data_IF_801628413645
#
_entry.id   IF_801628413645
#
_cell.length_a   1.000
_cell.length_b   1.000
_cell.length_c   1.000
_cell.angle_alpha   90.00
_cell.angle_beta   90.00
_cell.angle_gamma   90.00
#
_symmetry.space_group_name_H-M   'P 1'
#
loop_
_entity.id
_entity.type
_entity.pdbx_description
1 polymer ?
#
# COMPACT_ATOMS: atom_id res chain seq x y z
N UNK A 1 -29.71 -22.78 -29.83
CA UNK A 1 -29.73 -22.07 -28.57
C UNK A 1 -28.73 -21.05 -28.53
N UNK A 2 -29.30 -20.12 -28.13
CA UNK A 2 -29.12 -18.26 -27.52
C UNK A 2 -28.34 -19.01 -26.09
N UNK A 3 -27.00 -18.53 -25.72
CA UNK A 3 -26.40 -18.21 -25.06
C UNK A 3 -26.91 -16.74 -24.35
N UNK A 4 -27.84 -16.56 -22.97
CA UNK A 4 -28.10 -15.80 -22.51
C UNK A 4 -26.98 -14.38 -22.36
N UNK A 5 -26.96 -13.21 -23.02
CA UNK A 5 -26.02 -12.43 -22.79
C UNK A 5 -26.55 -11.88 -21.50
N UNK A 6 -25.22 -12.45 -20.55
CA UNK A 6 -25.01 -11.80 -19.44
C UNK A 6 -24.94 -10.59 -19.24
N UNK A 7 -26.21 -9.70 -18.84
CA UNK A 7 -26.26 -8.08 -18.91
C UNK A 7 -25.22 -7.54 -18.24
N UNK A 8 -24.45 -7.07 -19.46
CA UNK A 8 -22.98 -6.31 -19.18
C UNK A 8 -23.34 -5.21 -17.99
N UNK A 9 -22.90 -4.94 -16.92
CA UNK A 9 -23.45 -4.37 -15.86
C UNK A 9 -22.91 -2.83 -16.15
N UNK A 10 -22.27 -2.50 -17.11
CA UNK A 10 -21.23 -1.31 -17.59
C UNK A 10 -21.90 -1.35 -19.17
N UNK A 11 -22.97 -0.75 -19.32
CA UNK A 11 -23.10 -0.21 -21.58
C UNK A 11 -22.10 0.88 -21.86
N UNK A 12 -22.02 2.17 -20.47
CA UNK A 12 -21.34 2.99 -21.20
C UNK A 12 -20.29 3.10 -21.07
N UNK A 13 -19.85 3.60 -22.31
CA UNK A 13 -18.10 3.37 -22.41
C UNK A 13 -17.99 5.35 -22.49
N UNK A 14 -17.01 5.87 -21.93
CA UNK A 14 -16.00 7.05 -21.97
C UNK A 14 -14.90 6.68 -22.89
N UNK A 15 -14.63 7.56 -23.88
CA UNK A 15 -12.99 7.75 -24.92
C UNK A 15 -12.72 8.69 -24.66
N UNK A 16 -11.30 8.93 -24.74
CA UNK A 16 -10.62 10.06 -25.22
C UNK A 16 -9.47 10.24 -26.09
N UNK A 17 -8.93 10.87 -26.23
CA UNK A 17 -7.74 10.73 -27.51
C UNK A 17 -6.86 11.10 -26.47
N UNK A 18 -5.31 10.38 -26.66
CA UNK A 18 -3.83 10.39 -25.98
C UNK A 18 -3.04 10.95 -27.19
N UNK A 19 -2.08 11.33 -26.85
CA UNK A 19 -1.29 11.56 -27.83
C UNK A 19 0.08 10.25 -26.94
N UNK A 20 0.97 9.93 -27.42
CA UNK A 20 2.22 9.12 -26.89
C UNK A 20 2.65 8.90 -25.69
N UNK A 21 2.87 10.28 -25.36
CA UNK A 21 3.54 10.98 -24.19
C UNK A 21 2.41 10.45 -23.15
N UNK A 22 1.46 10.83 -23.46
CA UNK A 22 -0.02 10.37 -22.30
C UNK A 22 0.13 9.16 -22.40
N UNK A 23 -0.49 8.37 -23.30
CA UNK A 23 -0.47 7.25 -23.59
C UNK A 23 0.59 6.26 -22.16
N UNK A 24 1.90 6.36 -22.73
CA UNK A 24 3.12 5.88 -21.64
C UNK A 24 3.07 6.12 -20.34
N UNK A 25 2.22 7.66 -19.77
CA UNK A 25 2.66 8.03 -18.98
C UNK A 25 1.11 7.45 -18.10
N UNK A 26 0.01 7.16 -18.75
CA UNK A 26 -1.13 6.04 -18.43
C UNK A 26 -1.13 4.58 -17.89
N UNK A 27 0.04 4.03 -18.81
CA UNK A 27 1.01 2.79 -19.11
C UNK A 27 1.45 2.71 -17.61
N UNK A 28 2.85 3.47 -17.10
CA UNK A 28 3.75 3.45 -16.15
C UNK A 28 2.39 3.77 -14.94
N UNK A 29 1.37 4.27 -14.50
CA UNK A 29 0.55 4.68 -13.72
C UNK A 29 -0.34 3.25 -13.44
N UNK A 30 -0.66 2.27 -14.67
CA UNK A 30 -1.43 1.37 -14.14
C UNK A 30 -0.17 -0.05 -13.89
N UNK A 31 1.26 -0.07 -14.58
CA UNK A 31 1.69 -1.17 -14.37
C UNK A 31 2.60 -0.81 -12.56
N UNK A 32 2.13 0.40 -12.09
CA UNK A 32 2.71 0.28 -10.53
C UNK A 32 1.53 -0.04 -9.61
N UNK A 33 0.52 -0.19 -10.30
CA UNK A 33 -0.81 -0.56 -9.65
C UNK A 33 -0.93 -1.89 -9.93
N UNK A 34 -0.71 -2.48 -11.10
CA UNK A 34 -0.92 -4.10 -11.05
C UNK A 34 -2.26 -4.45 -11.84
N UNK A 35 -2.61 -3.33 -12.11
CA UNK A 35 -4.63 -3.38 -12.49
C UNK A 35 -4.31 -3.15 -14.12
N UNK A 36 -5.40 -3.37 -14.80
CA UNK A 36 -5.07 -3.05 -16.14
C UNK A 36 -5.83 -1.64 -16.56
N UNK A 37 -4.83 -1.18 -17.85
CA UNK A 37 -5.35 0.15 -17.89
C UNK A 37 -6.73 0.99 -17.80
N UNK A 38 -7.88 0.06 -18.43
CA UNK A 38 -9.18 0.62 -18.41
C UNK A 38 -9.57 0.74 -17.16
N UNK A 39 -9.25 -0.56 -15.85
CA UNK A 39 -9.66 -0.31 -14.46
C UNK A 39 -9.22 0.82 -13.73
N UNK A 40 -7.97 1.20 -13.98
CA UNK A 40 -7.17 2.29 -13.67
C UNK A 40 -7.66 3.77 -13.75
N UNK A 41 -7.78 3.73 -15.26
CA UNK A 41 -8.46 5.13 -15.80
C UNK A 41 -9.54 5.55 -14.59
N UNK A 42 -10.25 3.89 -15.30
CA UNK A 42 -11.77 4.31 -14.53
C UNK A 42 -11.27 4.55 -13.40
N UNK A 43 -11.08 4.01 -12.41
CA UNK A 43 -10.82 4.54 -10.76
C UNK A 43 -10.29 5.61 -10.38
N UNK A 44 -9.41 6.41 -11.51
CA UNK A 44 -8.71 7.52 -11.58
C UNK A 44 -9.64 8.35 -11.49
N UNK A 45 -10.44 8.31 -12.84
CA UNK A 45 -11.87 9.29 -13.18
C UNK A 45 -12.85 9.35 -12.16
N UNK A 46 -13.31 8.75 -11.75
CA UNK A 46 -14.42 7.80 -10.39
C UNK A 46 -13.54 9.20 -9.21
N UNK A 47 -12.12 9.50 -9.34
CA UNK A 47 -11.65 10.00 -7.42
C UNK A 47 -11.81 8.70 -6.60
N UNK A 48 -12.21 7.49 -7.02
CA UNK A 48 -11.84 6.08 -6.48
C UNK A 48 -10.49 5.85 -6.44
N UNK A 49 -9.76 5.63 -5.38
CA UNK A 49 -8.23 5.66 -5.06
C UNK A 49 -7.99 4.41 -6.26
N UNK A 50 -7.46 4.86 -7.32
CA UNK A 50 -6.87 3.78 -8.08
C UNK A 50 -6.26 2.65 -7.07
N UNK A 51 -6.61 1.61 -6.62
CA UNK A 51 -6.08 0.98 -5.43
C UNK A 51 -4.69 0.67 -5.59
N UNK A 52 -4.07 1.26 -5.13
CA UNK A 52 -2.64 1.13 -4.83
C UNK A 52 -2.69 -0.83 -4.73
N UNK A 53 -2.19 -1.46 -4.86
CA UNK A 53 -2.51 -3.05 -4.19
C UNK A 53 -1.32 -2.78 -3.17
N UNK A 54 -2.90 -3.24 -2.25
CA UNK A 54 -2.37 -3.01 -1.18
C UNK A 54 -1.13 -3.51 -0.96
N UNK A 55 0.07 -3.79 -0.24
CA UNK A 55 0.85 -4.12 -0.06
C UNK A 55 0.17 -5.92 0.89
N UNK A 56 0.62 -6.55 -0.04
CA UNK A 56 0.09 -8.11 0.10
C UNK A 56 -0.20 -8.20 1.70
N UNK A 57 -1.34 -7.91 2.11
CA UNK A 57 -2.04 -8.18 3.74
C UNK A 57 -0.99 -9.21 4.27
N UNK A 58 -0.62 -10.45 3.50
CA UNK A 58 0.48 -11.28 4.07
C UNK A 58 1.97 -10.63 4.04
N UNK A 59 2.59 -9.71 3.34
CA UNK A 59 3.61 -9.28 3.37
C UNK A 59 3.74 -7.80 4.40
N UNK A 60 2.51 -7.30 4.59
CA UNK A 60 2.56 -6.45 5.61
C UNK A 60 2.69 -6.42 6.98
N UNK A 61 1.73 -8.39 7.03
CA UNK A 61 1.81 -8.91 7.98
C UNK A 61 3.05 -9.29 8.63
N UNK A 62 3.80 -9.91 7.74
CA UNK A 62 5.19 -10.01 8.15
C UNK A 62 6.10 -9.24 8.37
N UNK A 63 5.92 -7.77 7.84
CA UNK A 63 6.87 -6.72 8.08
C UNK A 63 6.13 -6.18 9.73
N UNK A 64 5.54 -6.29 10.29
CA UNK A 64 4.32 -6.18 11.57
C UNK A 64 5.22 -6.72 12.47
N UNK A 65 4.99 -8.31 11.89
CA UNK A 65 5.67 -9.16 13.25
C UNK A 65 7.03 -8.84 13.54
N UNK A 66 8.03 -8.71 11.83
CA UNK A 66 9.57 -8.05 12.34
C UNK A 66 9.53 -6.93 13.11
N UNK A 67 8.73 -5.87 13.45
CA UNK A 67 9.14 -4.56 13.72
C UNK A 67 8.63 -5.21 15.28
N UNK A 68 7.91 -5.97 15.65
CA UNK A 68 7.65 -6.59 17.02
C UNK A 68 9.11 -7.16 17.21
N UNK A 69 10.12 -8.26 16.58
CA UNK A 69 10.96 -8.46 17.02
C UNK A 69 12.14 -7.56 17.21
N UNK A 70 12.28 -6.32 16.51
CA UNK A 70 13.17 -5.53 16.49
C UNK A 70 12.63 -4.68 17.97
N UNK A 71 11.52 -4.00 18.14
CA UNK A 71 10.98 -3.58 19.31
C UNK A 71 11.25 -3.92 20.73
N UNK A 72 11.36 -5.79 20.92
CA UNK A 72 11.59 -6.06 21.72
C UNK A 72 12.97 -6.32 22.02
N UNK A 73 13.53 -6.60 20.81
CA UNK A 73 15.15 -6.57 21.36
C UNK A 73 15.44 -5.32 21.42
N UNK A 74 15.23 -4.07 20.91
CA UNK A 74 15.37 -2.71 22.01
C UNK A 74 14.77 -2.44 23.47
N UNK A 75 13.62 -3.17 24.06
CA UNK A 75 13.44 -3.33 24.91
C UNK A 75 14.71 -4.15 26.02
N UNK A 76 14.88 -4.64 25.45
CA UNK A 76 15.65 -5.93 25.82
C UNK A 76 17.38 -4.82 26.03
N UNK A 77 17.95 -4.33 25.27
CA UNK A 77 19.11 -3.60 25.10
C UNK A 77 18.88 -2.36 26.49
N UNK A 78 18.07 -1.93 26.55
CA UNK A 78 16.90 -0.96 27.69
C UNK A 78 17.46 -1.41 28.75
N UNK A 79 17.06 -2.64 28.66
CA UNK A 79 16.80 -3.04 30.27
C UNK A 79 18.27 -3.76 31.12
N UNK A 80 19.17 -4.29 29.95
CA UNK A 80 20.46 -4.35 29.99
C UNK A 80 21.51 -3.28 30.15
N UNK A 81 20.76 -2.12 30.14
CA UNK A 81 21.62 -0.94 30.14
C UNK A 81 22.54 -1.03 29.22
N UNK A 82 22.74 -1.46 28.24
CA UNK A 82 23.35 -1.73 27.11
C UNK A 82 23.85 -0.29 26.59
N UNK A 83 22.27 0.10 26.37
CA UNK A 83 22.07 1.73 26.08
C UNK A 83 21.20 2.27 26.59
N UNK A 84 21.87 3.52 26.80
CA UNK A 84 21.46 4.77 27.79
C UNK A 84 20.17 4.73 27.50
N UNK A 85 19.05 5.15 28.65
CA UNK A 85 18.19 5.27 28.35
C UNK A 85 17.71 6.84 27.69
N UNK A 86 18.27 7.52 27.53
CA UNK A 86 18.47 9.04 27.35
C UNK A 86 19.55 8.68 25.96
N UNK A 87 19.85 8.02 25.38
CA UNK A 87 20.30 7.81 23.72
C UNK A 87 19.12 8.67 22.94
N UNK A 88 20.04 9.60 22.43
CA UNK A 88 18.92 10.42 20.80
C UNK A 88 18.85 9.39 20.03
N UNK A 89 19.35 8.21 19.48
CA UNK A 89 19.53 7.11 18.95
C UNK A 89 18.15 6.03 19.12
N UNK A 90 18.40 6.26 20.28
CA UNK A 90 17.34 4.62 20.63
C UNK A 90 15.74 6.01 20.57
N UNK A 91 15.80 7.07 20.96
CA UNK A 91 14.66 7.72 20.57
C UNK A 91 14.23 7.80 19.09
N UNK A 92 15.14 7.95 18.85
CA UNK A 92 14.83 8.15 16.87
C UNK A 92 14.45 6.53 16.65
N UNK A 93 15.05 5.80 16.82
CA UNK A 93 14.49 4.22 16.59
C UNK A 93 13.39 4.29 16.87
N UNK A 94 12.87 4.18 18.36
CA UNK A 94 11.13 4.40 18.81
C UNK A 94 10.22 4.68 17.63
N UNK A 95 10.73 6.49 17.24
CA UNK A 95 9.89 6.89 16.31
C UNK A 95 9.76 6.22 14.96
N UNK A 96 10.75 6.23 14.30
CA UNK A 96 10.50 5.31 13.09
C UNK A 96 9.98 3.99 13.24
N UNK A 97 9.98 3.18 14.04
CA UNK A 97 9.28 2.02 14.54
C UNK A 97 7.96 2.50 14.68
N UNK A 98 7.45 3.33 15.65
CA UNK A 98 6.16 3.82 15.15
C UNK A 98 5.54 3.99 13.68
N UNK A 99 6.36 4.92 13.22
CA UNK A 99 5.75 5.60 12.06
C UNK A 99 5.51 4.17 10.89
N UNK A 100 6.87 3.36 11.21
CA UNK A 100 6.93 2.16 10.00
C UNK A 100 5.86 1.08 10.66
N UNK A 101 4.89 0.74 11.72
CA UNK A 101 4.11 0.64 12.65
C UNK A 101 2.68 0.87 12.17
N UNK A 102 2.38 2.01 11.94
CA UNK A 102 0.80 2.74 11.68
C UNK A 102 1.22 2.59 9.88
N UNK A 103 2.01 2.63 9.49
CA UNK A 103 1.94 2.37 7.94
C UNK A 103 1.62 0.94 7.26
N UNK A 104 2.00 0.09 8.18
CA UNK A 104 1.78 -1.41 8.52
C UNK A 104 0.20 -1.76 9.13
N UNK A 105 0.14 -0.68 9.84
CA UNK A 105 -1.91 -1.19 10.35
C UNK A 105 -2.88 -0.51 9.18
N UNK A 106 -2.26 0.44 8.62
CA UNK A 106 -3.03 1.55 7.54
C UNK A 106 -3.34 0.28 6.48
N UNK A 107 -2.10 -0.13 5.98
CA UNK A 107 -2.16 -1.18 4.89
C UNK A 107 -2.94 -2.35 5.00
N UNK A 108 -2.89 -2.81 6.41
CA UNK A 108 -3.81 -3.79 6.88
C UNK A 108 -5.35 -3.37 6.68
N UNK A 109 -5.89 -2.44 6.83
CA UNK A 109 -6.90 -1.49 7.07
C UNK A 109 -7.43 -1.60 8.71
N UNK A 110 -6.23 -1.83 9.34
CA UNK A 110 -6.50 -1.80 10.83
C UNK A 110 -6.57 -0.20 11.45
N UNK A 111 -6.90 0.24 12.24
CA UNK A 111 -7.00 1.26 12.84
C UNK A 111 -5.38 1.21 13.83
N UNK A 112 -4.35 2.15 13.74
CA UNK A 112 -2.85 2.73 14.14
C UNK A 112 -3.10 2.12 15.93
#
# INVERSE_FOLDING_TARGET
>A
MAKASEKRQRGISLSARFNEQELEAVRRGAGGTGVPVASFLRTAALNEAAGRPAPDRQDAARVLSRLGDIADTLRAMQASGVVPADDPNLAAAWRDLAEMRTACLQALGMRP
#
